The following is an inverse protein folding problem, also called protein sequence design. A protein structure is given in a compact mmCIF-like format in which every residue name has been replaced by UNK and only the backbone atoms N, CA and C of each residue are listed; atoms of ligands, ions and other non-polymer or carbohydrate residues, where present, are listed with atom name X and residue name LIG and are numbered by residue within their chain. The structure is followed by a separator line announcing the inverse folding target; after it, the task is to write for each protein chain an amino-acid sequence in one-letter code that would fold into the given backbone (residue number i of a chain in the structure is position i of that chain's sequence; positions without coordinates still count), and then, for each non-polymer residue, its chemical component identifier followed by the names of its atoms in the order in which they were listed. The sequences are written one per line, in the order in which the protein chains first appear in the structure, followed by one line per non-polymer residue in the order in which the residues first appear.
data_IF_846287394922
#
_entry.id   IF_846287394922
#
_cell.length_a   1.000
_cell.length_b   1.000
_cell.length_c   1.000
_cell.angle_alpha   90.00
_cell.angle_beta   90.00
_cell.angle_gamma   90.00
#
_symmetry.space_group_name_H-M   'P 1'
#
loop_
_entity.id
_entity.type
_entity.pdbx_description
1 polymer ?
#
# COMPACT_ATOMS: atom_id res chain seq x y z
N UNK A 1 1.71 -26.46 17.15
CA UNK A 1 2.87 -25.49 17.38
C UNK A 1 2.57 -24.14 17.22
N UNK A 2 2.13 -22.98 18.32
CA UNK A 2 2.08 -21.76 18.51
C UNK A 2 3.31 -21.47 18.24
N UNK A 3 3.89 -20.75 17.11
CA UNK A 3 5.63 -19.88 16.98
C UNK A 3 5.01 -18.51 17.36
N UNK A 4 5.93 -18.54 18.11
CA UNK A 4 6.30 -17.33 19.32
C UNK A 4 6.62 -16.29 18.54
N UNK A 5 6.26 -15.12 18.84
CA UNK A 5 6.65 -14.07 17.92
C UNK A 5 7.70 -13.25 18.48
N UNK A 6 8.63 -12.42 17.50
CA UNK A 6 9.35 -11.66 18.34
C UNK A 6 9.04 -10.30 17.95
N UNK A 7 9.13 -9.16 19.01
CA UNK A 7 9.63 -7.33 19.04
C UNK A 7 10.94 -7.50 17.97
N UNK A 8 10.31 -6.26 17.53
CA UNK A 8 11.23 -5.90 16.71
C UNK A 8 10.86 -4.21 16.60
N UNK A 9 12.07 -3.41 17.16
CA UNK A 9 12.15 -1.84 17.27
C UNK A 9 12.96 -0.93 16.70
N UNK A 10 12.53 -0.33 16.14
CA UNK A 10 13.15 0.66 14.91
C UNK A 10 13.18 2.39 15.74
N UNK A 11 14.35 2.84 15.75
CA UNK A 11 14.28 4.34 16.33
C UNK A 11 13.42 5.69 15.19
N UNK A 12 12.43 6.48 15.19
CA UNK A 12 12.09 7.27 14.29
C UNK A 12 12.71 8.95 14.25
N UNK A 13 12.96 9.19 13.17
CA UNK A 13 13.32 10.63 13.06
C UNK A 13 11.63 11.35 12.47
N UNK A 14 11.71 12.61 13.02
CA UNK A 14 10.84 13.35 11.92
C UNK A 14 10.49 13.46 10.66
N UNK A 15 9.23 13.61 10.05
CA UNK A 15 9.69 13.16 8.53
C UNK A 15 9.42 11.78 8.31
N UNK A 16 9.83 10.65 8.87
CA UNK A 16 9.97 9.50 8.71
C UNK A 16 8.53 8.80 8.27
N UNK A 17 8.08 8.16 7.36
CA UNK A 17 6.76 7.47 6.96
C UNK A 17 6.96 5.83 7.29
N UNK A 18 5.99 5.54 7.79
CA UNK A 18 5.82 3.81 7.89
C UNK A 18 4.66 3.88 6.99
N UNK A 19 4.60 2.70 6.29
CA UNK A 19 3.14 1.89 6.00
C UNK A 19 3.08 0.56 6.24
N UNK A 20 1.89 0.28 6.63
CA UNK A 20 1.65 -1.14 7.15
C UNK A 20 0.01 -1.77 6.45
N UNK A 21 -0.13 -2.89 5.56
CA UNK A 21 -0.82 -3.07 4.32
C UNK A 21 -1.13 -4.50 4.39
N UNK A 22 -2.36 -5.19 4.02
CA UNK A 22 -2.74 -6.34 3.50
C UNK A 22 -2.33 -6.47 1.97
N UNK A 23 -2.32 -7.70 1.62
CA UNK A 23 -2.34 -8.13 0.28
C UNK A 23 -3.20 -7.83 -0.79
N UNK A 24 -4.23 -7.55 -0.01
CA UNK A 24 -4.99 -7.11 -1.39
C UNK A 24 -5.28 -5.90 -2.37
N UNK A 25 -4.47 -4.99 -2.00
CA UNK A 25 -3.59 -4.30 -2.59
C UNK A 25 -3.14 -4.41 -4.34
N UNK A 26 -2.05 -4.85 -3.47
CA UNK A 26 -1.13 -6.17 -4.33
C UNK A 26 -1.56 -7.11 -5.11
N UNK A 27 -2.87 -7.73 -4.80
CA UNK A 27 -3.46 -8.80 -5.58
C UNK A 27 -4.25 -8.76 -6.52
N UNK A 28 -4.50 -7.46 -6.56
CA UNK A 28 -5.52 -6.42 -7.24
C UNK A 28 -5.44 -6.53 -8.39
N UNK A 29 -6.17 -7.55 -9.64
CA UNK A 29 -5.97 -7.57 -11.17
C UNK A 29 -6.48 -6.38 -11.56
N UNK A 30 -5.82 -5.90 -12.74
CA UNK A 30 -6.51 -4.48 -13.76
C UNK A 30 -5.16 -4.53 -14.55
N UNK A 31 -5.41 -3.20 -15.13
CA UNK A 31 -4.62 -1.99 -16.09
C UNK A 31 -4.93 -3.29 -17.30
N UNK A 32 -4.06 -2.03 -18.52
CA UNK A 32 -4.47 -2.47 -19.74
C UNK A 32 -4.27 -4.62 -20.29
N UNK A 33 -3.59 -4.74 -19.58
CA UNK A 33 -3.22 -6.69 -19.18
C UNK A 33 -3.91 -7.42 -18.53
N UNK A 34 -4.53 -6.97 -17.47
CA UNK A 34 -5.17 -7.78 -16.08
C UNK A 34 -4.58 -8.48 -15.53
N UNK A 35 -3.70 -7.66 -15.24
CA UNK A 35 -2.21 -8.34 -14.12
C UNK A 35 -2.65 -7.79 -12.73
N UNK A 36 -2.05 -8.75 -11.98
CA UNK A 36 -1.98 -8.00 -10.37
C UNK A 36 -0.66 -6.80 -10.43
N UNK A 37 -1.28 -6.26 -9.52
CA UNK A 37 -0.77 -4.64 -9.49
C UNK A 37 0.46 -4.92 -8.81
N UNK A 38 0.54 -5.92 -7.96
CA UNK A 38 1.78 -6.29 -7.73
C UNK A 38 2.92 -5.76 -6.47
N UNK A 39 3.62 -6.30 -5.34
CA UNK A 39 4.28 -5.57 -3.88
C UNK A 39 5.26 -4.38 -4.75
N UNK A 40 5.77 -4.85 -6.10
CA UNK A 40 7.26 -4.24 -5.99
C UNK A 40 6.83 -2.79 -6.69
N UNK A 41 5.05 -2.62 -7.82
CA UNK A 41 4.81 -1.42 -7.97
C UNK A 41 4.08 -0.33 -6.75
N UNK A 42 3.54 -1.33 -5.17
CA UNK A 42 3.32 -0.48 -4.63
C UNK A 42 4.32 0.10 -3.43
N UNK A 43 5.50 -0.62 -3.94
CA UNK A 43 6.42 -0.18 -2.43
C UNK A 43 7.33 1.11 -3.63
N UNK A 44 7.01 1.24 -4.59
CA UNK A 44 7.63 1.95 -5.52
C UNK A 44 7.03 3.22 -5.71
N UNK A 45 5.68 3.22 -5.53
CA UNK A 45 4.76 4.26 -5.52
C UNK A 45 4.32 4.68 -4.26
N UNK A 46 4.82 3.97 -3.01
CA UNK A 46 4.47 4.72 -1.91
C UNK A 46 6.06 5.63 -1.38
N UNK A 47 7.38 5.03 -2.48
CA UNK A 47 8.37 5.85 -2.43
C UNK A 47 7.81 7.07 -3.34
N UNK A 48 7.03 6.94 -3.86
CA UNK A 48 6.79 8.01 -5.19
C UNK A 48 5.88 9.45 -4.77
N UNK A 49 5.43 8.96 -3.73
CA UNK A 49 4.26 9.81 -3.43
C UNK A 49 4.40 9.77 -1.75
N UNK A 50 5.29 9.66 -0.91
CA UNK A 50 5.82 9.40 0.50
C UNK A 50 6.35 11.54 0.98
N UNK A 51 6.57 12.08 -0.17
CA UNK A 51 6.83 13.08 0.56
C UNK A 51 5.24 14.41 0.31
N UNK A 52 4.50 13.85 -0.45
CA UNK A 52 3.22 14.70 -0.06
C UNK A 52 2.86 14.46 1.11
N UNK A 53 1.59 15.66 1.15
CA UNK A 53 0.68 15.28 2.89
C UNK A 53 -0.14 14.19 2.95
N UNK A 54 -0.01 13.31 4.22
CA UNK A 54 -0.90 12.35 4.22
C UNK A 54 -2.24 12.31 3.53
N UNK A 55 -3.33 13.02 3.92
CA UNK A 55 -4.01 13.21 3.01
C UNK A 55 -4.05 12.85 1.46
N UNK A 56 -2.69 13.90 0.51
CA UNK A 56 -2.82 13.52 -0.80
C UNK A 56 -2.65 12.22 -0.52
N UNK A 57 -1.59 11.80 0.03
CA UNK A 57 -1.35 10.04 -0.53
C UNK A 57 -2.32 9.24 -0.30
N UNK A 58 -3.52 9.29 1.02
CA UNK A 58 -4.08 8.27 1.06
C UNK A 58 -5.13 9.00 -0.65
N UNK A 59 -5.61 9.89 -0.90
CA UNK A 59 -6.33 10.30 -2.22
C UNK A 59 -5.52 9.73 -3.56
N UNK A 60 -4.00 9.63 -3.23
CA UNK A 60 -3.57 8.88 -4.61
C UNK A 60 -3.55 7.42 -4.61
N UNK A 61 -3.57 6.86 -3.85
CA UNK A 61 -3.55 5.48 -3.53
C UNK A 61 -4.35 4.87 -3.69
N UNK A 62 -5.75 5.53 -3.23
CA UNK A 62 -6.92 5.46 -3.69
C UNK A 62 -7.64 5.30 -5.49
N UNK A 63 -6.94 6.59 -5.57
CA UNK A 63 -6.96 7.01 -7.41
C UNK A 63 -6.05 5.76 -7.96
N UNK A 64 -5.17 5.46 -7.47
CA UNK A 64 -4.32 4.60 -8.40
C UNK A 64 -4.98 3.04 -8.10
N UNK A 65 -5.40 2.79 -6.99
CA UNK A 65 -6.41 1.31 -6.89
C UNK A 65 -7.49 1.32 -7.78
N UNK A 66 -8.29 2.50 -7.98
CA UNK A 66 -9.29 2.42 -8.79
C UNK A 66 -9.12 2.66 -10.30
N UNK A 67 -7.94 3.49 -10.59
CA UNK A 67 -7.68 3.49 -12.06
C UNK A 67 -6.57 1.87 -12.51
N UNK A 68 -6.20 1.57 -11.52
CA UNK A 68 -5.54 -0.05 -11.44
C UNK A 68 -7.00 -1.01 -12.32
N UNK A 69 -7.47 -1.05 -11.00
CA UNK A 69 -8.56 -2.32 -10.62
C UNK A 69 -9.55 -2.06 -12.09
N UNK A 70 -10.26 -0.53 -12.56
CA UNK A 70 -11.06 -0.45 -13.73
C UNK A 70 -12.09 -1.32 -13.24
N UNK A 71 -12.49 -1.53 -14.57
CA UNK A 71 -14.13 -2.46 -14.39
C UNK A 71 -13.85 -4.16 -13.93
N UNK A 72 -12.67 -4.60 -13.81
CA UNK A 72 -12.09 -5.92 -12.84
C UNK A 72 -12.59 -5.41 -11.39
N UNK A 73 -13.48 -6.88 -10.79
CA UNK A 73 -14.01 -7.11 -9.39
C UNK A 73 -12.78 -7.04 -8.61
N UNK A 74 -13.20 -6.24 -7.42
CA UNK A 74 -12.36 -6.61 -6.49
C UNK A 74 -11.85 -8.44 -5.44
N UNK A 75 -11.07 -7.82 -6.05
CA UNK A 75 -10.47 -9.47 -5.30
C UNK A 75 -10.27 -9.98 -4.04
N UNK A 76 -10.01 -8.81 -3.25
CA UNK A 76 -9.93 -9.34 -1.58
C UNK A 76 -9.97 -7.89 -0.76
N UNK A 77 -10.18 -7.84 0.53
CA UNK A 77 -10.10 -6.77 0.70
C UNK A 77 -8.49 -6.02 1.28
N UNK A 78 -8.83 -4.58 1.10
CA UNK A 78 -7.83 -3.67 1.02
C UNK A 78 -6.98 -2.42 1.89
N UNK A 79 -6.75 -3.01 3.12
CA UNK A 79 -5.91 -1.81 3.89
C UNK A 79 -4.77 -1.41 3.42
N UNK A 80 -4.81 -0.34 3.76
CA UNK A 80 -3.21 0.35 3.94
C UNK A 80 -3.02 1.72 5.31
N UNK A 81 -2.67 1.61 6.04
CA UNK A 81 -2.46 2.34 6.86
C UNK A 81 -1.34 3.06 6.71
N UNK A 82 -0.81 4.42 6.36
CA UNK A 82 0.10 5.71 6.47
C UNK A 82 0.21 5.95 7.52
N UNK A 83 1.70 5.95 8.32
CA UNK A 83 1.56 7.03 9.42
C UNK A 83 3.15 8.03 9.12
N UNK A 84 2.61 8.86 9.36
CA UNK A 84 4.55 10.53 9.60
C UNK A 84 4.64 10.90 11.32
N UNK A 85 5.63 10.71 11.18
CA UNK A 85 6.80 11.68 12.30
C UNK A 85 6.82 12.68 12.09
#
# INVERSE_FOLDING_TARGET
MEQAFNQESIKLQKGDCLYMFSDGYADQFGGPKGKKFMYGKLKKYLLEIHQKEMNDQKELLYQTFQDWKGEEAQVDDVIIIGIRV
#
